data_IF_395461729659
#
_entry.id   IF_395461729659
#
_cell.length_a   1.000
_cell.length_b   1.000
_cell.length_c   1.000
_cell.angle_alpha   90.00
_cell.angle_beta   90.00
_cell.angle_gamma   90.00
#
_symmetry.space_group_name_H-M   'P 1'
#
loop_
_entity.id
_entity.type
_entity.pdbx_description
1 polymer ?
#
# COMPACT_ATOMS: atom_id res chain seq x y z
N UNK A 1 -16.60 15.29 5.09
CA UNK A 1 -15.39 14.79 4.35
C UNK A 1 -15.29 15.92 2.80
N UNK A 2 -14.67 16.77 2.10
CA UNK A 2 -14.67 16.81 0.96
C UNK A 2 -13.58 16.37 0.18
N UNK A 3 -14.28 16.05 -1.44
CA UNK A 3 -13.05 15.21 -2.17
C UNK A 3 -12.56 16.21 -2.95
N UNK A 4 -10.93 16.33 -3.31
CA UNK A 4 -10.60 17.11 -4.25
C UNK A 4 -9.99 16.12 -5.28
N UNK A 5 -9.74 15.53 -5.95
CA UNK A 5 -8.52 14.68 -6.44
C UNK A 5 -7.05 14.73 -6.86
N UNK A 6 -6.67 15.86 -6.98
CA UNK A 6 -5.92 16.95 -6.88
C UNK A 6 -5.72 17.17 -5.20
N UNK A 7 -4.55 15.98 -5.06
CA UNK A 7 -4.43 15.87 -3.26
C UNK A 7 -5.42 14.98 -3.00
N UNK A 8 -6.80 14.34 -3.14
CA UNK A 8 -7.22 13.35 -2.17
C UNK A 8 -6.86 12.47 -2.27
N UNK A 9 -6.53 11.32 -1.43
CA UNK A 9 -5.80 9.98 -1.22
C UNK A 9 -7.21 9.22 -1.26
N UNK A 10 -8.62 9.17 -1.95
CA UNK A 10 -9.65 8.31 -2.09
C UNK A 10 -9.14 6.73 -2.54
N UNK A 11 -7.84 6.59 -3.42
CA UNK A 11 -8.02 5.21 -3.56
C UNK A 11 -6.69 5.03 -2.80
N UNK A 12 -5.93 5.34 -1.95
CA UNK A 12 -5.48 5.05 -0.63
C UNK A 12 -6.47 3.84 0.80
N UNK A 13 -7.76 4.03 0.27
CA UNK A 13 -8.79 3.55 1.38
C UNK A 13 -9.12 2.60 0.55
N UNK A 14 -9.44 1.16 1.26
CA UNK A 14 -10.21 0.47 1.34
C UNK A 14 -11.67 0.57 1.30
N UNK A 15 -12.24 0.40 0.68
CA UNK A 15 -13.93 1.10 0.64
C UNK A 15 -14.64 0.05 0.37
N UNK A 16 -14.20 -1.22 0.27
CA UNK A 16 -15.00 -2.33 0.12
C UNK A 16 -15.78 -3.04 0.90
N UNK A 17 -15.29 -2.67 2.71
CA UNK A 17 -16.20 -3.33 3.93
C UNK A 17 -17.29 -2.21 3.41
N UNK A 18 -17.93 -1.09 2.97
CA UNK A 18 -18.93 0.03 2.59
C UNK A 18 -19.75 0.06 1.99
N UNK A 19 -18.69 -0.70 1.07
CA UNK A 19 -19.63 -0.25 -0.56
C UNK A 19 -18.94 -1.67 -1.70
N UNK A 20 -19.51 -3.00 -0.88
CA UNK A 20 -19.33 -4.15 -1.70
C UNK A 20 -19.43 -3.85 -3.39
N UNK A 21 -20.39 -3.43 -3.85
CA UNK A 21 -19.94 -3.16 -5.13
C UNK A 21 -18.75 -2.45 -5.68
N UNK A 22 -17.90 -1.34 -5.15
CA UNK A 22 -17.01 -1.23 -5.43
C UNK A 22 -15.60 -1.82 -4.91
N UNK A 23 -15.98 -3.00 -4.55
CA UNK A 23 -15.04 -4.33 -4.25
C UNK A 23 -15.17 -4.82 -5.41
N UNK A 24 -14.40 -4.69 -6.69
CA UNK A 24 -14.47 -5.27 -7.86
C UNK A 24 -13.31 -5.45 -8.95
N UNK A 25 -13.22 -4.20 -9.17
CA UNK A 25 -12.24 -3.20 -10.40
C UNK A 25 -11.03 -3.58 -10.35
N UNK A 26 -10.04 -3.53 -9.13
CA UNK A 26 -8.85 -3.61 -8.90
C UNK A 26 -7.84 -4.93 -9.02
N UNK A 27 -8.47 -5.53 -9.05
CA UNK A 27 -7.80 -7.57 -9.15
C UNK A 27 -8.57 -7.71 -10.52
N UNK A 28 -8.50 -6.95 -11.55
CA UNK A 28 -8.32 -7.07 -13.00
C UNK A 28 -7.14 -7.96 -13.96
N UNK A 29 -5.73 -8.38 -13.16
CA UNK A 29 -4.71 -8.68 -13.40
C UNK A 29 -5.08 -10.29 -13.92
N UNK A 30 -4.18 -10.62 -14.36
CA UNK A 30 -4.51 -12.64 -14.22
C UNK A 30 -3.71 -13.21 -13.59
N UNK A 31 -2.57 -12.53 -12.56
CA UNK A 31 -2.11 -13.53 -11.86
C UNK A 31 -2.27 -12.62 -10.24
N UNK A 32 -3.57 -13.27 -9.70
CA UNK A 32 -3.80 -12.89 -8.12
C UNK A 32 -3.00 -12.63 -7.64
N UNK A 33 -2.98 -12.29 -6.90
CA UNK A 33 -2.02 -11.75 -5.25
C UNK A 33 -2.53 -12.38 -4.36
N UNK A 34 -1.39 -13.09 -3.58
CA UNK A 34 -1.85 -13.94 -3.07
C UNK A 34 -2.16 -12.90 -1.39
N UNK A 35 -2.19 -11.87 -0.78
CA UNK A 35 -2.67 -10.83 0.01
C UNK A 35 -3.89 -10.42 -0.14
N UNK A 36 -4.76 -9.36 0.62
CA UNK A 36 -5.92 -9.24 -0.03
C UNK A 36 -5.74 -7.53 -0.02
N UNK A 37 -4.34 -7.21 0.07
CA UNK A 37 -4.36 -5.68 0.07
C UNK A 37 -5.58 -4.86 -0.95
N UNK A 38 -6.10 -4.05 -0.63
CA UNK A 38 -6.56 -3.32 -1.81
C UNK A 38 -5.42 -2.25 -2.63
N UNK A 39 -5.89 -2.10 -3.61
CA UNK A 39 -4.94 -0.61 -4.45
C UNK A 39 -3.83 -0.56 -3.80
N UNK A 40 -2.80 -1.69 -3.59
CA UNK A 40 -1.46 -1.66 -2.93
C UNK A 40 -0.67 -0.62 -3.97
N UNK A 41 0.03 0.30 -3.40
CA UNK A 41 1.05 1.65 -3.97
C UNK A 41 2.24 0.34 -4.22
N UNK A 42 2.46 -0.05 -5.49
CA UNK A 42 4.02 -0.37 -5.81
C UNK A 42 4.79 1.19 -5.78
N UNK A 43 6.36 0.27 -5.37
CA UNK A 43 7.33 1.48 -4.71
C UNK A 43 8.20 0.52 -6.21
N UNK A 44 9.03 1.07 -7.01
CA UNK A 44 10.37 1.41 -7.65
C UNK A 44 11.27 1.23 -6.35
N UNK A 45 12.89 0.35 -6.71
CA UNK A 45 13.78 -0.11 -6.45
C UNK A 45 14.35 1.03 -5.83
N UNK A 46 14.40 2.54 -6.59
CA UNK A 46 14.77 3.52 -6.17
C UNK A 46 13.80 4.52 -5.01
N UNK A 47 12.89 4.30 -5.18
CA UNK A 47 11.74 4.34 -4.15
C UNK A 47 11.76 3.78 -3.02
N UNK A 48 11.89 2.60 -2.90
CA UNK A 48 12.41 1.50 -1.79
C UNK A 48 13.78 2.57 -1.08
N UNK A 49 14.36 2.23 -1.85
CA UNK A 49 15.92 2.71 -1.47
C UNK A 49 15.53 4.09 -0.43
N UNK A 50 14.56 4.93 -1.25
CA UNK A 50 14.86 6.52 -0.76
C UNK A 50 14.00 6.09 0.61
N UNK A 51 12.94 5.48 0.71
CA UNK A 51 12.78 5.25 1.97
C UNK A 51 13.26 4.49 3.34
N UNK A 52 14.17 3.45 2.59
CA UNK A 52 15.31 3.67 3.73
C UNK A 52 16.29 4.26 4.34
N UNK A 53 16.76 5.43 2.90
CA UNK A 53 17.83 6.26 3.17
C UNK A 53 16.61 7.73 4.56
N UNK A 54 15.27 7.67 4.47
CA UNK A 54 14.45 7.95 5.38
C UNK A 54 14.29 7.18 6.67
N UNK A 55 15.26 6.04 6.81
CA UNK A 55 14.31 5.02 7.59
C UNK A 55 13.17 4.73 8.03
N UNK A 56 12.32 4.54 7.11
CA UNK A 56 11.26 4.35 6.87
C UNK A 56 10.71 2.85 5.89
N UNK A 57 11.80 2.09 6.55
CA UNK A 57 11.76 0.70 6.29
C UNK A 57 10.82 -0.17 6.65
N UNK A 58 10.05 0.07 7.44
CA UNK A 58 8.73 -0.56 8.42
C UNK A 58 7.88 0.04 7.59
N UNK A 59 7.37 1.13 6.91
CA UNK A 59 6.25 1.26 5.79
C UNK A 59 5.96 0.35 5.00
N UNK A 60 6.78 -0.59 4.16
CA UNK A 60 7.21 -1.01 3.19
C UNK A 60 6.20 -2.52 3.12
N UNK A 61 5.59 -3.18 2.77
CA UNK A 61 5.45 -4.52 2.51
C UNK A 61 5.74 -5.20 0.92
N UNK A 62 5.89 -6.79 0.83
CA UNK A 62 5.83 -7.46 -0.34
C UNK A 62 4.30 -7.67 -0.47
N UNK A 63 4.19 -8.33 -1.95
CA UNK A 63 2.96 -8.71 -2.66
C UNK A 63 3.72 -9.62 -3.26
N UNK A 64 3.30 -11.14 -3.27
CA UNK A 64 3.61 -12.42 -4.13
C UNK A 64 2.51 -12.57 -5.39
N UNK A 65 2.38 -13.11 -5.94
CA UNK A 65 1.42 -13.32 -7.19
C UNK A 65 1.38 -15.18 -7.31
N UNK A 66 -0.25 -15.69 -7.07
CA UNK A 66 -0.20 -17.11 -8.23
C UNK A 66 0.49 -16.93 -9.37
N UNK A 67 0.51 -18.23 -10.13
CA UNK A 67 1.56 -18.41 -10.98
C UNK A 67 -0.22 -18.49 -12.49
N UNK A 68 0.19 -17.57 -13.05
CA UNK A 68 -1.45 -17.37 -14.45
C UNK A 68 -1.03 -18.64 -14.94
N UNK A 69 -1.69 -19.23 -16.17
CA UNK A 69 -1.91 -20.00 -17.27
C UNK A 69 -0.67 -19.91 -17.59
N UNK A 70 0.50 -20.93 -17.97
CA UNK A 70 1.37 -20.81 -18.65
C UNK A 70 3.07 -19.76 -18.02
N UNK A 71 2.56 -19.84 -16.66
CA UNK A 71 3.45 -18.74 -15.82
C UNK A 71 4.62 -20.13 -15.63
N UNK A 72 5.88 -19.99 -15.18
CA UNK A 72 7.02 -20.63 -14.54
C UNK A 72 5.84 -20.47 -12.96
N UNK A 73 6.35 -21.27 -12.32
CA UNK A 73 6.35 -21.11 -10.36
C UNK A 73 7.17 -22.17 -9.77
N UNK A 74 7.46 -21.42 -8.72
CA UNK A 74 7.99 -22.49 -7.59
C UNK A 74 6.35 -22.81 -6.19
N UNK A 75 7.09 -23.83 -5.75
CA UNK A 75 6.61 -24.13 -4.54
C UNK A 75 6.97 -24.12 -3.31
N UNK A 76 6.22 -22.92 -2.92
CA UNK A 76 6.97 -23.12 -0.91
C UNK A 76 6.10 -22.92 -0.03
N UNK A 77 6.28 -23.37 1.16
CA UNK A 77 5.21 -23.56 2.06
C UNK A 77 3.70 -24.27 1.68
N UNK A 78 3.94 -25.06 1.04
CA UNK A 78 2.57 -25.69 -0.10
C UNK A 78 2.01 -24.40 -0.91
N UNK A 79 2.41 -23.68 -1.51
CA UNK A 79 1.36 -22.89 -2.30
C UNK A 79 2.59 -22.46 -3.29
N UNK A 80 1.80 -21.99 -4.62
CA UNK A 80 2.46 -21.89 -5.74
C UNK A 80 2.47 -20.72 -5.79
N UNK A 81 3.68 -19.88 -6.59
CA UNK A 81 4.03 -18.89 -6.85
C UNK A 81 4.28 -18.62 -7.87
N UNK A 82 4.03 -17.74 -8.29
CA UNK A 82 4.42 -16.84 -9.47
C UNK A 82 6.19 -16.71 -9.86
N UNK A 83 6.85 -17.80 -10.80
CA UNK A 83 8.43 -17.78 -10.70
C UNK A 83 9.12 -16.44 -12.42
N UNK A 84 10.13 -16.77 -12.39
CA UNK A 84 10.89 -16.47 -13.30
C UNK A 84 12.15 -16.79 -13.17
N UNK A 85 12.57 -17.88 -13.81
CA UNK A 85 14.05 -18.69 -13.58
C UNK A 85 14.05 -19.22 -12.41
N UNK A 86 13.17 -19.99 -11.76
CA UNK A 86 12.97 -20.62 -10.67
C UNK A 86 13.16 -19.62 -9.47
N UNK A 87 12.63 -18.34 -9.40
CA UNK A 87 12.29 -17.34 -8.78
C UNK A 87 11.71 -16.82 -8.27
N UNK A 88 10.55 -16.63 -7.37
CA UNK A 88 9.59 -16.31 -6.91
C UNK A 88 9.57 -14.51 -7.29
N UNK A 89 8.56 -14.30 -7.96
CA UNK A 89 8.15 -12.76 -8.22
C UNK A 89 7.84 -11.94 -7.36
N UNK A 90 8.18 -10.95 -7.20
CA UNK A 90 7.13 -9.85 -5.82
C UNK A 90 7.20 -8.98 -6.57
N UNK A 91 6.30 -7.67 -5.50
CA UNK A 91 6.40 -6.52 -5.67
C UNK A 91 6.35 -5.85 -4.12
N UNK A 92 7.23 -4.66 -4.11
CA UNK A 92 7.00 -3.90 -2.74
C UNK A 92 6.56 -2.60 -2.89
N UNK A 93 5.73 -3.33 -1.56
CA UNK A 93 4.55 -1.37 -1.95
C UNK A 93 4.33 -0.69 -0.67
N UNK A 94 3.48 0.42 -0.70
CA UNK A 94 3.06 0.99 1.07
C UNK A 94 2.26 -0.21 1.77
N UNK A 95 1.97 -0.15 2.99
CA UNK A 95 1.37 -0.85 3.83
C UNK A 95 0.10 -0.03 3.75
N UNK A 96 -1.07 -1.03 4.50
CA UNK A 96 -2.30 -0.05 4.38
C UNK A 96 -2.78 -0.52 6.12
N UNK A 97 -2.53 0.49 7.01
CA UNK A 97 -3.17 -0.32 8.28
C UNK A 97 -4.56 -0.13 8.38
N UNK A 98 -5.65 -0.37 9.01
CA UNK A 98 -6.28 -0.10 9.60
C UNK A 98 -6.55 1.49 10.51
N UNK A 99 -7.21 2.25 9.69
CA UNK A 99 -7.36 3.40 9.96
C UNK A 99 -8.93 4.23 10.05
N UNK A 100 -8.96 5.15 11.80
CA UNK A 100 -10.33 5.54 11.86
C UNK A 100 -10.96 6.59 11.28
N UNK A 101 -11.39 5.54 9.62
CA UNK A 101 -11.64 6.80 8.41
C UNK A 101 -13.45 7.07 8.36
N UNK A 102 -13.79 8.23 8.40
CA UNK A 102 -14.88 8.53 8.65
C UNK A 102 -15.20 8.29 6.98
N UNK A 103 -16.51 7.64 6.30
CA UNK A 103 -17.11 7.57 5.33
C UNK A 103 -17.43 8.97 4.95
N UNK A 104 -17.19 9.72 3.35
CA UNK A 104 -17.65 10.90 2.78
C UNK A 104 -18.78 11.04 3.20
N UNK A 105 -19.42 12.01 2.89
CA UNK A 105 -20.49 12.72 3.79
C UNK A 105 -20.95 12.22 5.23
N UNK A 106 -20.26 11.95 6.17
CA UNK A 106 -20.56 10.86 7.44
C UNK A 106 -19.54 11.53 8.59
N UNK A 107 -20.10 11.77 9.53
CA UNK A 107 -19.19 11.74 10.69
C UNK A 107 -18.93 10.67 11.81
N UNK A 108 -19.13 9.84 10.96
CA UNK A 108 -19.00 8.61 11.90
C UNK A 108 -17.95 7.92 11.48
N UNK A 109 -16.52 7.38 12.28
CA UNK A 109 -15.44 6.93 11.83
C UNK A 109 -16.02 5.33 11.97
N UNK A 110 -15.08 4.67 10.85
CA UNK A 110 -15.16 3.48 10.71
C UNK A 110 -13.39 2.87 10.59
N UNK A 111 -13.21 1.36 10.73
CA UNK A 111 -11.86 0.98 10.57
C UNK A 111 -11.61 0.79 9.48
N UNK A 112 -10.91 0.96 8.43
CA UNK A 112 -10.45 1.03 7.36
C UNK A 112 -9.64 1.12 6.70
N UNK A 113 -9.01 -0.05 5.73
CA UNK A 113 -7.18 -0.11 6.03
C UNK A 113 -7.31 1.12 4.89
N UNK A 114 -5.90 1.79 5.00
CA UNK A 114 -5.50 3.01 4.62
C UNK A 114 -4.10 3.28 3.98
N UNK A 115 -4.18 3.79 3.08
CA UNK A 115 -1.92 3.70 3.27
C UNK A 115 -1.64 4.63 4.40
N UNK A 116 -0.56 4.33 4.50
CA UNK A 116 0.37 4.08 6.14
C UNK A 116 0.50 6.02 6.07
N UNK A 117 0.24 6.59 4.89
CA UNK A 117 0.67 8.51 4.66
C UNK A 117 -0.67 8.86 4.77
N UNK A 118 -1.99 8.36 4.81
CA UNK A 118 -2.92 9.43 4.86
C UNK A 118 -3.47 9.64 6.19
N UNK A 119 -3.45 10.59 5.83
CA UNK A 119 -3.98 11.34 7.47
C UNK A 119 -5.61 11.12 7.36
N UNK A 120 -6.13 10.22 8.83
CA UNK A 120 -7.65 9.49 8.81
C UNK A 120 -8.54 10.83 8.66
N UNK A 121 -8.02 11.94 9.06
CA UNK A 121 -9.09 13.09 9.51
C UNK A 121 -9.18 13.94 8.33
N UNK A 122 -8.28 14.74 7.40
CA UNK A 122 -8.66 14.98 6.47
C UNK A 122 -8.22 14.41 5.07
N UNK A 123 -7.97 13.00 4.92
CA UNK A 123 -7.44 12.32 3.71
C UNK A 123 -6.72 12.56 2.80
N UNK A 124 -5.77 13.92 2.84
CA UNK A 124 -4.93 13.72 2.78
C UNK A 124 -3.54 12.90 2.80
N UNK A 125 -2.97 12.85 1.29
CA UNK A 125 -1.27 12.41 1.75
C UNK A 125 -0.20 13.42 2.62
N UNK A 126 0.50 13.15 3.56
CA UNK A 126 0.83 13.35 4.52
C UNK A 126 2.18 13.52 3.87
N UNK A 127 2.81 12.89 2.83
CA UNK A 127 3.98 12.95 2.06
C UNK A 127 3.43 13.45 0.27
N UNK A 128 2.39 13.94 -0.17
CA UNK A 128 2.09 14.69 -1.25
C UNK A 128 2.85 15.40 -1.53
N UNK A 129 3.40 16.81 -1.48
CA UNK A 129 4.43 17.45 -1.41
C UNK A 129 6.20 17.57 -1.47
N UNK A 130 6.78 15.59 -0.77
CA UNK A 130 8.22 15.46 -0.55
C UNK A 130 8.33 14.55 -1.93
N UNK A 131 9.73 14.80 -1.74
CA UNK A 131 10.28 14.13 -3.35
C UNK A 131 10.14 12.40 -2.79
N UNK A 132 9.71 12.07 -1.55
CA UNK A 132 9.33 9.96 -1.51
C UNK A 132 8.12 10.10 -2.09
N UNK A 133 6.99 11.41 -2.53
CA UNK A 133 5.84 10.73 -3.10
C UNK A 133 6.16 9.64 -3.93
N UNK A 134 5.17 8.68 -3.99
CA UNK A 134 5.49 7.68 -5.01
C UNK A 134 4.88 8.42 -6.16
N UNK A 135 5.91 7.68 -7.36
CA UNK A 135 5.51 8.11 -8.86
C UNK A 135 4.11 7.33 -9.78
N UNK A 136 4.01 6.18 -8.75
CA UNK A 136 2.76 5.75 -9.21
C UNK A 136 1.90 6.36 -8.36
N UNK A 137 1.21 6.53 -7.37
CA UNK A 137 0.66 7.67 -6.80
C UNK A 137 0.62 9.20 -7.60
N UNK A 138 1.62 9.92 -7.90
CA UNK A 138 1.56 11.08 -8.98
C UNK A 138 0.94 10.80 -9.95
N UNK A 139 1.43 9.56 -10.63
CA UNK A 139 1.05 9.39 -11.96
C UNK A 139 -0.74 8.78 -12.22
N UNK A 140 -1.30 8.02 -11.46
CA UNK A 140 -2.64 7.29 -11.29
C UNK A 140 -3.42 8.02 -11.73
N UNK A 141 -3.91 9.63 -11.48
CA UNK A 141 -5.18 9.86 -12.01
C UNK A 141 -5.11 9.98 -13.12
N UNK A 142 -3.79 10.48 -13.90
CA UNK A 142 -3.66 10.66 -15.44
C UNK A 142 -3.61 9.50 -16.24
N UNK A 143 -3.38 8.54 -15.09
CA UNK A 143 -3.35 6.82 -16.49
C UNK A 143 -4.48 7.00 -16.46
N UNK A 144 -5.85 6.84 -15.49
CA UNK A 144 -7.29 6.64 -15.75
C UNK A 144 -8.08 7.62 -16.60
N UNK A 145 -7.32 8.86 -16.57
CA UNK A 145 -7.91 10.01 -17.75
C UNK A 145 -7.69 9.51 -19.20
N UNK A 146 -6.55 9.01 -19.32
CA UNK A 146 -5.81 8.53 -20.20
C UNK A 146 -6.23 7.48 -20.88
N UNK A 147 -7.26 6.48 -20.45
CA UNK A 147 -7.82 5.07 -20.47
C UNK A 147 -8.97 5.18 -20.42
N UNK A 148 -9.66 6.24 -20.08
CA UNK A 148 -11.48 6.97 -20.29
C UNK A 148 -11.83 5.87 -18.92
N UNK A 149 -10.98 5.06 -17.87
CA UNK A 149 -11.05 4.34 -16.71
C UNK A 149 -11.85 5.11 -15.59
N UNK A 150 -12.94 4.38 -15.07
CA UNK A 150 -13.31 4.89 -14.09
C UNK A 150 -12.65 4.76 -12.60
N UNK A 151 -12.68 6.48 -12.25
CA UNK A 151 -11.65 6.53 -11.30
C UNK A 151 -12.27 6.01 -9.71
N UNK A 152 -11.63 6.07 -8.79
CA UNK A 152 -11.90 5.66 -7.40
C UNK A 152 -12.65 7.09 -7.51
N UNK A 153 -12.47 8.13 -7.03
CA UNK A 153 -13.35 9.03 -7.30
C UNK A 153 -14.91 9.16 -7.42
N UNK A 154 -14.70 8.96 -9.26
CA UNK A 154 -16.12 8.83 -9.25
C UNK A 154 -16.84 7.19 -8.34
N UNK A 155 -16.35 6.41 -8.40
CA UNK A 155 -16.94 5.44 -7.15
C UNK A 155 -17.76 5.57 -6.30
N UNK A 156 -16.54 6.37 -5.37
CA UNK A 156 -17.06 6.73 -4.39
C UNK A 156 -18.30 8.61 -3.93
N UNK A 157 -17.95 9.24 -5.14
CA UNK A 157 -19.03 9.62 -5.55
C UNK A 157 -20.41 9.18 -5.96
N UNK A 158 -20.15 8.14 -6.44
CA UNK A 158 -21.70 7.69 -7.15
C UNK A 158 -21.98 6.48 -6.09
N UNK A 159 -21.35 6.62 -4.71
CA UNK A 159 -21.53 5.96 -3.87
C UNK A 159 -22.39 6.60 -2.67
N UNK A 160 -22.14 8.35 -2.95
CA UNK A 160 -22.81 9.30 -1.84
C UNK A 160 -21.78 10.47 -1.50
N UNK A 161 -20.44 10.27 -2.21
CA UNK A 161 -19.71 10.90 -2.03
C UNK A 161 -19.30 12.39 -2.46
N UNK A 162 -19.12 13.14 -2.20
CA UNK A 162 -19.21 14.95 -2.53
C UNK A 162 -18.67 15.06 -4.11
N UNK A 163 -18.83 16.17 -4.77
CA UNK A 163 -18.21 16.91 -6.40
C UNK A 163 -17.10 16.46 -6.33
N UNK A 164 -16.98 15.52 -7.54
CA UNK A 164 -16.06 15.67 -8.46
C UNK A 164 -14.91 16.68 -8.55
N UNK A 165 -13.20 16.11 -8.62
CA UNK A 165 -11.95 16.45 -9.47
C UNK A 165 -11.87 17.97 -10.20
N UNK A 166 -10.74 18.16 -10.01
CA UNK A 166 -10.05 19.50 -10.81
C UNK A 166 -9.70 18.72 -12.01
N UNK A 167 -10.70 19.25 -13.46
CA UNK A 167 -10.52 18.23 -14.32
C UNK A 167 -10.50 17.11 -14.61
N UNK A 168 -10.50 17.10 -16.10
CA UNK A 168 -10.89 15.86 -17.14
C UNK A 168 -10.05 15.49 -18.25
N UNK A 169 -9.08 16.61 -18.36
CA UNK A 169 -7.72 16.03 -19.43
C UNK A 169 -6.95 15.83 -18.61
N UNK A 170 -5.77 14.52 -19.19
CA UNK A 170 -4.74 13.61 -18.80
C UNK A 170 -3.51 15.06 -19.24
N UNK A 171 -2.81 14.99 -17.59
CA UNK A 171 -1.84 15.42 -17.93
C UNK A 171 -0.75 15.54 -19.27
N UNK A 172 0.10 16.31 -20.11
CA UNK A 172 0.46 16.56 -21.43
C UNK A 172 1.95 15.15 -20.47
N UNK A 173 2.51 15.27 -19.74
CA UNK A 173 3.50 14.85 -19.74
C UNK A 173 3.77 13.63 -18.50
N UNK A 174 2.45 12.73 -18.76
CA UNK A 174 2.25 11.42 -18.05
C UNK A 174 3.22 10.28 -18.30
N UNK A 175 4.00 10.45 -17.28
CA UNK A 175 4.65 9.04 -17.32
C UNK A 175 4.35 7.78 -17.98
N UNK A 176 5.39 7.01 -18.78
CA UNK A 176 4.52 5.45 -18.96
C UNK A 176 4.26 4.98 -17.73
N UNK A 177 3.37 3.76 -17.89
CA UNK A 177 3.19 2.80 -16.71
C UNK A 177 4.31 2.08 -15.94
N UNK A 178 4.48 2.33 -14.89
CA UNK A 178 5.11 1.17 -14.27
C UNK A 178 5.40 -0.20 -14.44
N UNK A 179 5.00 -0.53 -15.03
CA UNK A 179 5.00 -2.39 -15.35
C UNK A 179 4.98 -2.53 -16.71
N UNK A 180 5.57 -1.57 -17.83
CA UNK A 180 6.36 -1.71 -18.94
C UNK A 180 7.43 -3.00 -19.07
N UNK A 181 8.33 -3.68 -20.42
CA UNK A 181 9.30 -4.72 -20.49
C UNK A 181 10.86 -4.20 -19.28
N UNK A 182 10.86 -2.83 -18.97
CA UNK A 182 11.73 -2.36 -18.18
C UNK A 182 11.19 -2.87 -16.97
N UNK A 183 10.37 -3.41 -16.45
CA UNK A 183 9.95 -3.39 -14.66
C UNK A 183 10.70 -4.59 -14.38
N UNK A 184 11.36 -5.57 -14.56
CA UNK A 184 11.79 -6.34 -14.12
C UNK A 184 13.10 -5.78 -13.65
N UNK A 185 13.14 -5.78 -12.27
CA UNK A 185 14.49 -5.66 -11.08
C UNK A 185 14.25 -4.11 -11.08
N UNK A 186 13.30 -3.20 -11.52
CA UNK A 186 13.13 -1.96 -11.36
C UNK A 186 12.05 -1.76 -10.43
N UNK A 187 10.35 -2.51 -10.67
CA UNK A 187 9.49 -2.68 -10.01
C UNK A 187 8.91 -4.24 -9.38
N UNK A 188 9.11 -4.67 -10.40
CA UNK A 188 8.97 -6.53 -10.45
C UNK A 188 10.12 -7.18 -10.04
N UNK A 189 10.40 -7.70 -9.07
CA UNK A 189 11.87 -7.95 -8.65
C UNK A 189 11.09 -9.69 -8.46
N UNK A 190 12.59 -10.60 -8.68
CA UNK A 190 12.52 -11.66 -8.16
C UNK A 190 13.55 -12.17 -6.85
N UNK A 191 13.22 -13.25 -5.93
CA UNK A 191 13.98 -13.67 -5.09
C UNK A 191 14.92 -14.39 -5.54
N UNK A 192 16.22 -13.71 -4.51
CA UNK A 192 17.18 -14.55 -5.25
C UNK A 192 17.32 -15.90 -4.98
N UNK A 193 17.19 -16.47 -3.35
CA UNK A 193 17.06 -18.03 -2.62
C UNK A 193 15.45 -18.33 -2.28
N UNK A 194 14.88 -18.95 -2.99
CA UNK A 194 13.46 -19.59 -2.58
C UNK A 194 13.87 -19.86 -1.01
N UNK A 195 14.40 -21.14 -0.28
CA UNK A 195 14.74 -21.98 0.43
C UNK A 195 14.99 -20.41 1.84
N UNK A 196 15.38 -19.42 1.85
CA UNK A 196 15.16 -17.95 2.32
C UNK A 196 13.77 -17.66 2.56
N UNK A 197 12.97 -18.18 2.15
CA UNK A 197 11.38 -17.87 2.01
C UNK A 197 10.52 -18.74 2.73
N UNK A 198 11.09 -19.98 2.98
CA UNK A 198 9.95 -21.25 4.63
C UNK A 198 9.76 -20.48 5.29
N UNK A 199 7.69 -20.73 5.54
CA UNK A 199 7.53 -19.68 6.54
C UNK A 199 6.73 -18.82 5.90
N UNK A 200 7.58 -18.17 5.37
CA UNK A 200 7.22 -16.67 5.56
C UNK A 200 6.32 -16.17 4.15
N UNK A 201 6.48 -17.16 3.41
CA UNK A 201 4.99 -17.64 2.30
C UNK A 201 3.68 -17.77 2.69
N UNK A 202 3.36 -18.58 3.77
CA UNK A 202 2.19 -18.61 4.38
C UNK A 202 2.35 -17.47 5.57
N UNK A 203 2.70 -16.89 5.68
CA UNK A 203 2.25 -15.75 6.90
C UNK A 203 2.04 -14.77 6.28
N UNK A 204 2.62 -15.04 4.87
CA UNK A 204 2.20 -13.38 4.25
C UNK A 204 0.63 -13.53 3.38
N UNK A 205 0.33 -15.15 2.92
CA UNK A 205 -1.39 -15.45 2.68
C UNK A 205 -2.19 -15.18 3.49
N UNK A 206 -1.77 -15.74 4.99
CA UNK A 206 -2.64 -15.45 6.28
C UNK A 206 -3.12 -14.41 6.54
N UNK A 207 -2.32 -13.40 6.19
CA UNK A 207 -2.03 -11.72 7.13
C UNK A 207 -1.50 -11.69 7.90
N UNK A 208 -0.53 -12.76 8.13
CA UNK A 208 0.53 -12.44 9.37
C UNK A 208 1.78 -12.17 9.38
N UNK A 209 1.95 -11.53 7.88
CA UNK A 209 3.63 -11.12 8.17
C UNK A 209 4.25 -10.28 8.88
N UNK A 210 5.58 -10.84 8.83
CA UNK A 210 6.51 -10.43 10.57
C UNK A 210 7.33 -9.03 9.74
N UNK A 211 7.74 -8.24 10.66
CA UNK A 211 8.90 -7.18 9.97
C UNK A 211 10.34 -8.03 9.84
N UNK A 212 10.46 -8.97 10.15
CA UNK A 212 11.54 -10.16 9.73
C UNK A 212 10.97 -10.27 7.91
N UNK A 213 9.96 -10.67 7.98
CA UNK A 213 9.52 -11.40 6.14
C UNK A 213 9.17 -9.97 5.64
N UNK A 214 8.42 -8.66 6.00
CA UNK A 214 9.36 -8.06 5.28
C UNK A 214 10.62 -7.08 5.01
N UNK A 215 11.22 -6.85 5.87
CA UNK A 215 12.17 -6.91 5.32
C UNK A 215 13.38 -8.09 4.73
N UNK A 216 13.12 -8.93 4.45
CA UNK A 216 13.77 -9.87 3.57
C UNK A 216 13.49 -9.54 2.13
N UNK A 217 12.19 -9.19 1.75
CA UNK A 217 11.92 -8.66 0.29
C UNK A 217 12.20 -7.23 0.15
N UNK A 218 12.03 -6.09 0.84
CA UNK A 218 12.64 -5.14 0.94
C UNK A 218 13.81 -4.88 0.29
N UNK A 219 15.25 -5.64 1.17
CA UNK A 219 16.49 -5.77 0.92
C UNK A 219 16.28 -6.34 -0.23
N UNK A 220 15.81 -7.68 -1.06
CA UNK A 220 15.92 -8.03 -1.97
C UNK A 220 15.68 -6.61 -3.17
N UNK A 221 14.35 -5.79 -3.01
CA UNK A 221 14.01 -5.04 -4.06
C UNK A 221 15.15 -4.13 -4.11
N UNK A 222 15.85 -3.39 -2.94
CA UNK A 222 16.72 -2.18 -3.00
C UNK A 222 18.07 -3.00 -3.53
N UNK A 223 18.64 -4.45 -3.39
CA UNK A 223 19.53 -5.45 -3.58
C UNK A 223 19.25 -5.42 -5.54
N UNK A 224 18.04 -5.40 -6.01
CA UNK A 224 17.80 -5.84 -7.56
C UNK A 224 18.57 -4.90 -8.16
N UNK A 225 18.92 -5.30 -9.63
CA UNK A 225 19.18 -4.30 -10.45
C UNK A 225 18.31 -4.36 -11.32
N UNK A 226 17.97 -3.06 -12.05
CA UNK A 226 17.45 -2.66 -12.92
C UNK A 226 17.41 -3.32 -14.57
N UNK A 227 16.34 -3.98 -15.32
CA UNK A 227 16.66 -4.76 -16.62
C UNK A 227 16.96 -6.53 -16.46
N UNK A 228 17.32 -6.67 -14.98
CA UNK A 228 17.89 -8.02 -14.72
C UNK A 228 17.16 -9.01 -13.68
N UNK A 229 17.71 -10.18 -13.35
CA UNK A 229 17.20 -11.00 -12.18
C UNK A 229 17.85 -10.70 -11.43
N UNK A 230 19.20 -9.95 -11.33
CA UNK A 230 20.49 -10.53 -10.28
C UNK A 230 20.24 -9.48 -9.13
N UNK A 231 20.63 -9.93 -8.36
CA UNK A 231 19.86 -9.00 -6.56
C UNK A 231 21.68 -8.84 -6.16
N UNK A 232 22.30 -8.16 -6.24
CA UNK A 232 23.36 -7.76 -5.32
C UNK A 232 23.21 -8.23 -3.91
N UNK A 233 24.04 -8.67 -3.30
CA UNK A 233 23.65 -9.75 -2.17
C UNK A 233 24.44 -9.15 -0.85
N UNK A 234 24.97 -8.06 -0.83
CA UNK A 234 25.48 -7.19 -0.07
C UNK A 234 24.78 -5.81 0.42
N UNK A 235 24.10 -5.81 -0.88
CA UNK A 235 23.48 -4.44 -0.64
C UNK A 235 22.01 -4.54 -0.19
N UNK A 236 20.85 -6.41 -0.36
CA UNK A 236 20.37 -6.83 0.17
C UNK A 236 20.07 -7.11 1.48
N UNK A 237 21.46 -7.56 2.07
CA UNK A 237 21.87 -7.88 3.04
C UNK A 237 21.69 -6.11 4.09
N UNK A 238 22.22 -5.14 3.97
CA UNK A 238 22.05 -4.13 4.34
C UNK A 238 21.11 -3.10 4.50
N UNK A 239 20.47 -3.38 3.35
CA UNK A 239 19.04 -2.84 2.96
C UNK A 239 17.84 -3.87 4.03
N UNK A 240 18.07 -5.24 3.83
CA UNK A 240 17.48 -5.99 4.94
C UNK A 240 17.72 -5.20 6.60
N UNK A 241 18.85 -5.62 6.91
CA UNK A 241 19.02 -4.72 8.17
C UNK A 241 18.70 -3.26 8.70
N UNK A 242 19.09 -2.27 7.91
CA UNK A 242 18.03 -1.14 7.76
C UNK A 242 16.67 -1.38 7.85
N UNK A 243 15.94 -1.69 6.90
CA UNK A 243 14.44 -2.32 7.44
C UNK A 243 14.04 -2.89 8.87
N UNK A 244 14.71 -3.92 8.83
CA UNK A 244 14.32 -4.58 9.85
C UNK A 244 14.34 -3.92 11.61
N UNK A 245 15.79 -2.70 11.22
CA UNK A 245 15.67 -1.91 12.67
C UNK A 245 15.00 -0.51 12.33
N UNK A 246 14.14 -0.32 11.62
CA UNK A 246 13.49 0.95 11.45
C UNK A 246 12.43 0.94 12.36
N UNK A 247 12.18 2.25 13.10
CA UNK A 247 11.33 2.37 13.69
C UNK A 247 10.73 3.68 13.56
N UNK A 248 9.71 4.18 12.40
CA UNK A 248 9.74 5.19 12.21
C UNK A 248 8.21 5.48 12.97
N UNK A 249 7.69 7.14 12.83
CA UNK A 249 6.98 7.49 13.48
C UNK A 249 5.64 6.55 12.48
N UNK A 250 5.50 5.95 11.45
CA UNK A 250 4.74 5.73 10.42
C UNK A 250 4.76 4.19 11.06
N UNK A 251 5.59 3.17 11.40
CA UNK A 251 5.66 2.10 12.01
C UNK A 251 4.76 1.96 13.33
N UNK A 252 5.57 3.04 14.21
CA UNK A 252 4.75 3.44 15.50
C UNK A 252 2.77 3.51 15.39
N UNK A 253 2.84 4.14 14.48
CA UNK A 253 1.39 4.50 13.97
C UNK A 253 0.53 3.18 13.80
N UNK A 254 1.44 2.73 12.68
CA UNK A 254 0.66 1.47 12.06
C UNK A 254 0.44 0.32 13.42
N UNK A 255 1.47 0.17 14.52
CA UNK A 255 1.15 -0.70 15.39
C UNK A 255 0.36 -0.03 16.43
N UNK A 256 0.13 0.90 16.43
CA UNK A 256 -1.20 1.45 17.80
C UNK A 256 -2.23 1.37 17.24
N UNK A 257 -2.70 1.94 15.75
CA UNK A 257 -4.00 1.48 15.09
C UNK A 257 -4.39 0.09 14.89
N UNK A 258 -3.73 -0.65 14.27
CA UNK A 258 -3.81 -1.90 14.39
C UNK A 258 -4.14 -2.62 15.67
N UNK A 259 -3.42 -2.49 16.68
CA UNK A 259 -4.23 -2.75 17.92
C UNK A 259 -5.55 -2.45 18.49
N UNK A 260 -5.44 -1.04 18.19
CA UNK A 260 -6.74 -0.53 18.30
C UNK A 260 -8.26 -0.99 18.07
N UNK A 261 -7.88 -1.33 16.91
CA UNK A 261 -8.62 -2.07 15.39
C UNK A 261 -9.20 -2.90 16.33
N UNK A 262 -7.70 -4.35 16.82
CA UNK A 262 -8.60 -5.72 17.01
C UNK A 262 -8.93 -5.34 18.45
N UNK A 263 -8.48 -4.28 19.54
CA UNK A 263 -8.85 -4.31 20.50
C UNK A 263 -10.85 -3.87 20.76
N UNK A 264 -11.38 -2.63 19.77
CA UNK A 264 -12.60 -2.23 19.33
C UNK A 264 -13.46 -3.76 18.79
N UNK A 265 -12.51 -4.55 18.42
CA UNK A 265 -13.81 -5.64 18.20
C UNK A 265 -13.81 -6.33 16.80
N UNK A 266 -13.47 -7.41 16.54
CA UNK A 266 -14.22 -8.27 15.08
C UNK A 266 -15.24 -8.01 15.49
N UNK A 267 -16.33 -7.92 14.48
CA UNK A 267 -17.50 -8.44 14.02
C UNK A 267 -17.39 -9.80 14.25
N UNK A 268 -19.04 -10.29 14.11
CA UNK A 268 -19.49 -11.73 14.28
C UNK A 268 -18.79 -12.64 13.53
N UNK A 269 -17.95 -12.17 12.57
CA UNK A 269 -17.37 -13.27 11.55
C UNK A 269 -15.70 -13.04 11.48
N UNK A 270 -15.73 -12.27 12.69
CA UNK A 270 -14.06 -12.33 13.07
C UNK A 270 -13.01 -11.03 12.29
N UNK A 271 -13.90 -10.42 11.69
CA UNK A 271 -13.08 -9.02 10.68
C UNK A 271 -13.55 -7.81 11.35
N UNK A 272 -12.25 -6.93 11.51
CA UNK A 272 -12.70 -5.58 11.90
C UNK A 272 -13.12 -4.35 10.83
N UNK A 273 -13.17 -5.09 9.43
CA UNK A 273 -12.96 -4.02 8.59
C UNK A 273 -14.36 -3.66 8.47
N UNK A 274 -14.61 -2.07 8.52
CA UNK A 274 -15.73 -1.29 8.24
C UNK A 274 -16.29 -1.53 9.71
N UNK A 275 -16.30 -2.08 10.56
CA UNK A 275 -16.36 -1.68 11.97
C UNK A 275 -16.49 -0.32 12.54
N UNK A 276 -17.62 0.39 13.51
CA UNK A 276 -17.83 1.42 14.09
C UNK A 276 -16.51 2.21 15.05
N UNK A 277 -15.84 3.04 15.13
CA UNK A 277 -14.82 3.21 16.08
C UNK A 277 -15.91 3.92 17.25
N UNK A 278 -15.54 3.55 18.16
CA UNK A 278 -16.01 3.62 19.30
C UNK A 278 -15.70 5.41 19.88
N UNK A 279 -15.15 6.06 19.07
CA UNK A 279 -14.52 7.40 19.00
C UNK A 279 -15.45 8.64 18.52
N UNK A 280 -16.07 9.56 19.69
CA UNK A 280 -16.33 11.13 18.94
C UNK A 280 -14.93 11.82 17.74
N UNK A 281 -15.45 12.18 17.38
CA UNK A 281 -14.91 13.38 16.31
C UNK A 281 -13.75 13.67 17.10
N UNK A 282 -14.08 14.83 18.28
CA UNK A 282 -13.00 15.42 18.73
C UNK A 282 -11.85 13.97 19.31
N UNK A 283 -12.35 13.11 19.97
CA UNK A 283 -11.74 11.84 20.52
C UNK A 283 -10.83 11.22 19.47
N UNK A 284 -11.01 11.45 18.44
CA UNK A 284 -10.22 10.85 16.72
C UNK A 284 -9.36 11.80 16.68
N UNK A 285 -9.79 13.32 16.24
CA UNK A 285 -8.61 14.14 16.27
C UNK A 285 -7.70 14.34 17.45
N UNK A 286 -7.93 14.00 18.67
CA UNK A 286 -6.62 13.93 19.56
C UNK A 286 -5.72 12.63 19.05
N UNK A 287 -6.63 12.05 19.06
CA UNK A 287 -5.71 10.22 19.01
C UNK A 287 -4.67 10.67 17.92
N UNK A 288 -5.13 10.72 16.45
CA UNK A 288 -4.53 11.23 14.83
C UNK A 288 -3.32 12.14 15.77
N UNK A 289 -3.59 13.47 16.12
CA UNK A 289 -2.00 14.18 17.43
C UNK A 289 -1.50 12.96 17.42
N UNK A 290 -1.86 12.56 18.76
CA UNK A 290 -0.72 11.81 19.25
C UNK A 290 -0.31 10.83 18.75
N UNK A 291 -0.66 10.22 17.64
CA UNK A 291 0.07 9.05 17.21
C UNK A 291 0.19 8.95 15.90
N UNK A 292 0.31 10.02 15.17
CA UNK A 292 0.98 10.72 14.32
C UNK A 292 1.57 11.96 14.05
N UNK A 293 1.05 12.69 14.39
CA UNK A 293 1.53 13.91 14.62
C UNK A 293 2.63 14.37 15.62
N UNK A 294 2.41 14.31 16.91
CA UNK A 294 3.46 14.28 17.74
C UNK A 294 4.54 13.24 18.12
N UNK A 295 4.08 11.87 17.48
CA UNK A 295 5.46 11.01 16.73
C UNK A 295 5.99 11.18 15.49
N UNK A 296 5.71 12.74 14.74
CA UNK A 296 6.80 13.11 13.69
C UNK A 296 6.56 12.96 12.37
N UNK A 297 4.75 12.86 12.23
CA UNK A 297 3.97 12.83 10.93
C UNK A 297 4.35 14.50 10.41
N UNK A 298 4.83 14.53 9.17
CA UNK A 298 4.42 15.46 8.27
C UNK A 298 2.77 16.08 8.62
N UNK A 299 2.93 17.74 8.08
CA UNK A 299 1.58 18.42 8.46
C UNK A 299 1.10 17.97 6.94
N UNK A 300 -0.47 17.85 7.03
CA UNK A 300 -1.26 17.57 5.41
C UNK A 300 -0.87 19.34 4.88
N UNK A 301 -1.02 19.01 3.51
CA UNK A 301 -0.39 19.89 2.44
C UNK A 301 -1.53 20.80 2.59
N UNK A 302 -3.02 20.50 3.36
CA UNK A 302 -4.12 21.56 3.07
C UNK A 302 -4.87 21.18 1.48
N UNK A 303 -6.08 21.81 1.48
CA UNK A 303 -6.82 22.69 0.46
C UNK A 303 -7.09 23.51 -0.24
N UNK A 304 -5.62 24.25 -0.62
CA UNK A 304 -5.95 25.39 -1.39
C UNK A 304 -6.51 25.30 -2.74
#
# INVERSE_FOLDING_TARGET
>A
MELRCEGCAGCCVDWRPLTPEAAGSDRAGRRPPLDDVYDLVPLTRDEAVRFLDRGLGDVMTPRLFEPAEGDDRVRIDGVDLAAVDGRPVFVVGLRKPPKPVAPIGTDEPRWLDACVFLDPTTLQCRIHDDDAYPRTCAAYPGHNLALDAETECERVEAAGGGERLLGDEPPADLPAPAFGPQALGSTVFAYPDQDDLEGAVMRIRDGETTAADRARFVGAAAGSRPGSLSVDRDRMAEARARARAADSWAGRAIREWSKRAGDDGAGDDGTTDGAGVGLGADARERLVRELEDDAGAPPTPGWD
#
